data_IF_144954409877
#
_entry.id   IF_144954409877
#
_cell.length_a   1.000
_cell.length_b   1.000
_cell.length_c   1.000
_cell.angle_alpha   90.00
_cell.angle_beta   90.00
_cell.angle_gamma   90.00
#
_symmetry.space_group_name_H-M   'P 1'
#
loop_
_entity.id
_entity.type
_entity.pdbx_description
1 polymer ?
#
# COMPACT_ATOMS: atom_id res chain seq x y z
N UNK A 1 -14.65 -39.59 -34.47
CA UNK A 1 -15.09 -38.26 -34.26
C UNK A 1 -15.46 -37.71 -32.87
N UNK A 2 -14.35 -38.01 -31.73
CA UNK A 2 -14.91 -38.05 -30.52
C UNK A 2 -13.90 -37.58 -29.65
N UNK A 3 -12.97 -36.49 -29.77
CA UNK A 3 -11.20 -36.80 -29.12
C UNK A 3 -11.09 -35.39 -29.28
N UNK A 4 -11.83 -33.88 -29.42
CA UNK A 4 -11.65 -32.70 -29.22
C UNK A 4 -12.08 -32.13 -28.17
N UNK A 5 -12.98 -32.77 -27.21
CA UNK A 5 -13.68 -31.86 -26.19
C UNK A 5 -13.62 -31.87 -25.01
N UNK A 6 -12.61 -33.07 -24.67
CA UNK A 6 -11.55 -33.02 -23.35
C UNK A 6 -10.47 -31.82 -22.87
N UNK A 7 -9.89 -31.54 -23.95
CA UNK A 7 -8.94 -30.29 -23.93
C UNK A 7 -9.71 -28.88 -23.79
N UNK A 8 -10.84 -28.20 -23.46
CA UNK A 8 -11.04 -27.19 -23.43
C UNK A 8 -11.45 -26.95 -21.97
N UNK A 9 -12.12 -28.33 -21.69
CA UNK A 9 -12.82 -27.80 -19.77
C UNK A 9 -11.55 -27.86 -19.09
N UNK A 10 -10.45 -27.91 -19.06
CA UNK A 10 -9.29 -27.94 -18.29
C UNK A 10 -8.92 -26.36 -18.49
N UNK A 11 -9.21 -26.03 -19.31
CA UNK A 11 -8.34 -24.51 -19.95
C UNK A 11 -9.40 -23.28 -18.79
N UNK A 12 -10.94 -23.47 -18.92
CA UNK A 12 -12.08 -22.93 -18.75
C UNK A 12 -12.36 -23.31 -17.27
N UNK A 13 -11.95 -24.06 -16.30
CA UNK A 13 -11.85 -24.44 -14.87
C UNK A 13 -10.42 -24.02 -14.15
N UNK A 14 -8.97 -24.15 -14.81
CA UNK A 14 -7.96 -23.39 -14.74
C UNK A 14 -7.87 -21.82 -14.76
N UNK A 15 -8.76 -21.15 -15.67
CA UNK A 15 -9.06 -20.25 -15.50
C UNK A 15 -9.84 -18.99 -14.62
N UNK A 16 -11.04 -20.00 -14.06
CA UNK A 16 -11.50 -19.60 -12.80
C UNK A 16 -11.07 -19.62 -11.32
N UNK A 17 -10.05 -20.28 -11.34
CA UNK A 17 -9.06 -20.67 -10.04
C UNK A 17 -7.95 -19.44 -10.06
N UNK A 18 -7.73 -19.32 -11.18
CA UNK A 18 -6.30 -18.52 -12.00
C UNK A 18 -7.44 -16.69 -11.43
N UNK A 19 -8.73 -16.45 -12.18
CA UNK A 19 -9.48 -15.19 -11.78
C UNK A 19 -9.63 -14.81 -9.90
N UNK A 20 -10.19 -16.15 -9.37
CA UNK A 20 -10.44 -15.96 -7.92
C UNK A 20 -9.48 -15.71 -7.24
N UNK A 21 -7.90 -16.28 -7.66
CA UNK A 21 -6.62 -16.19 -6.66
C UNK A 21 -6.02 -14.82 -6.82
N UNK A 22 -6.25 -14.70 -8.18
CA UNK A 22 -5.36 -13.44 -8.54
C UNK A 22 -6.41 -12.05 -7.67
N UNK A 23 -8.01 -11.97 -7.90
CA UNK A 23 -8.20 -10.86 -7.46
C UNK A 23 -7.96 -11.20 -5.93
N UNK A 24 -8.24 -12.41 -5.40
CA UNK A 24 -7.58 -12.30 -3.50
C UNK A 24 -6.36 -11.77 -3.11
N UNK A 25 -5.44 -12.07 -4.19
CA UNK A 25 -3.96 -11.64 -3.91
C UNK A 25 -3.96 -10.03 -4.26
N UNK A 26 -4.49 -9.95 -5.15
CA UNK A 26 -4.39 -8.68 -5.42
C UNK A 26 -5.15 -7.34 -4.27
N UNK A 27 -5.86 -8.00 -3.41
CA UNK A 27 -6.37 -7.11 -2.50
C UNK A 27 -4.95 -7.27 -1.74
N UNK A 28 -4.55 -7.76 -1.14
CA UNK A 28 -3.38 -8.15 -0.29
C UNK A 28 -2.19 -7.32 -0.93
N UNK A 29 -1.57 -7.00 -2.45
CA UNK A 29 -0.89 -6.45 -2.69
C UNK A 29 -1.00 -5.33 -3.10
N UNK A 30 -2.49 -4.71 -2.77
CA UNK A 30 -2.94 -3.63 -3.11
C UNK A 30 -2.45 -2.51 -1.18
N UNK A 31 -2.83 -3.28 -0.16
CA UNK A 31 -2.24 -2.80 1.17
C UNK A 31 -1.02 -2.69 1.10
N UNK A 32 0.16 -3.54 0.60
CA UNK A 32 1.72 -3.27 1.14
C UNK A 32 2.15 -1.85 0.10
N UNK A 33 0.99 -2.04 -1.45
CA UNK A 33 1.80 -0.80 -2.39
C UNK A 33 1.15 0.60 -1.54
N UNK A 34 0.40 0.63 -0.97
CA UNK A 34 0.02 2.06 0.14
C UNK A 34 0.86 2.37 1.03
N UNK A 35 1.43 1.23 1.35
CA UNK A 35 2.19 1.28 2.90
C UNK A 35 3.48 2.27 2.33
N UNK A 36 3.76 1.20 1.04
CA UNK A 36 5.30 1.70 0.09
C UNK A 36 4.80 3.26 -0.41
N UNK A 37 3.79 3.16 -1.09
CA UNK A 37 3.42 4.37 -0.92
C UNK A 37 3.92 6.15 -0.09
N UNK A 38 3.19 5.67 0.94
CA UNK A 38 3.06 6.37 2.15
C UNK A 38 4.52 6.42 2.38
N UNK A 39 5.08 5.49 2.44
CA UNK A 39 6.83 5.58 2.79
C UNK A 39 7.75 6.44 2.07
N UNK A 40 7.04 6.40 0.25
CA UNK A 40 7.97 7.40 -0.87
C UNK A 40 7.58 8.97 -0.43
N UNK A 41 6.24 8.66 0.01
CA UNK A 41 5.85 9.99 0.27
C UNK A 41 6.63 11.40 1.14
N UNK A 42 6.74 10.86 2.12
CA UNK A 42 7.29 10.34 3.67
C UNK A 42 8.61 10.99 3.57
N UNK A 43 9.50 9.59 2.48
CA UNK A 43 10.49 10.55 2.17
C UNK A 43 10.88 11.59 1.28
N UNK A 44 10.14 12.01 0.20
CA UNK A 44 10.53 12.83 -0.77
C UNK A 44 10.29 14.04 0.16
N UNK A 45 9.06 13.71 1.05
CA UNK A 45 9.00 15.20 1.97
C UNK A 45 10.35 16.04 2.67
N UNK A 46 10.36 14.63 3.36
CA UNK A 46 11.91 15.10 4.31
C UNK A 46 12.95 15.46 3.74
N UNK A 47 13.31 15.10 2.31
CA UNK A 47 14.03 15.89 1.52
C UNK A 47 15.35 14.51 1.38
N UNK A 48 14.41 13.29 1.52
CA UNK A 48 16.04 12.03 1.23
C UNK A 48 15.85 11.88 -0.15
N UNK A 49 14.39 12.16 -0.42
CA UNK A 49 14.23 12.07 -2.22
C UNK A 49 15.36 12.65 -3.08
N UNK A 50 15.58 13.90 -2.69
CA UNK A 50 16.92 14.39 -3.11
C UNK A 50 18.04 13.24 -3.68
N UNK A 51 18.50 13.02 -2.58
CA UNK A 51 19.69 11.93 -3.21
C UNK A 51 19.59 11.08 -3.70
N UNK A 52 18.63 10.88 -4.40
CA UNK A 52 18.10 10.27 -5.68
C UNK A 52 18.41 10.77 -7.10
N UNK A 53 18.19 12.08 -7.18
CA UNK A 53 18.29 12.90 -7.89
C UNK A 53 19.78 13.30 -8.59
N UNK A 54 20.31 13.22 -6.92
CA UNK A 54 21.72 13.47 -7.22
C UNK A 54 22.67 12.27 -7.31
N UNK A 55 22.29 11.34 -7.98
CA UNK A 55 22.98 10.39 -8.06
C UNK A 55 22.10 9.03 -8.45
N UNK A 56 21.45 9.09 -9.64
CA UNK A 56 20.72 8.19 -10.72
C UNK A 56 21.49 6.63 -10.90
N UNK A 57 22.71 6.87 -11.58
CA UNK A 57 23.76 6.32 -11.53
C UNK A 57 24.28 4.58 -10.78
N UNK A 58 23.85 5.18 -9.10
CA UNK A 58 23.86 4.53 -8.28
C UNK A 58 22.75 2.96 -7.89
N UNK A 59 22.14 3.13 -8.94
CA UNK A 59 20.56 1.94 -9.26
C UNK A 59 20.13 1.31 -7.95
N UNK A 60 20.12 2.33 -7.01
CA UNK A 60 18.97 2.36 -5.60
C UNK A 60 17.77 3.28 -6.12
N UNK A 61 17.03 2.23 -6.89
CA UNK A 61 15.43 2.80 -7.13
C UNK A 61 14.51 2.49 -5.26
N UNK A 62 15.01 1.89 -4.61
CA UNK A 62 14.11 1.63 -3.59
C UNK A 62 14.52 2.62 -2.46
N UNK A 63 13.84 3.65 -1.79
CA UNK A 63 13.95 4.65 -0.75
C UNK A 63 13.91 3.89 0.43
N UNK A 64 15.39 4.98 1.21
CA UNK A 64 15.51 3.94 2.46
C UNK A 64 14.36 3.97 3.51
N UNK A 65 13.37 4.87 3.60
CA UNK A 65 12.30 5.33 4.31
C UNK A 65 10.89 4.48 4.24
N UNK A 66 10.46 4.17 2.84
CA UNK A 66 9.63 3.24 2.15
C UNK A 66 10.05 1.88 2.66
N UNK A 67 11.34 1.69 2.32
CA UNK A 67 12.00 0.01 3.02
C UNK A 67 11.69 -0.12 4.38
N UNK A 68 11.68 0.57 5.36
CA UNK A 68 11.88 0.75 6.77
C UNK A 68 10.09 0.61 6.91
N UNK A 69 9.11 1.44 6.46
CA UNK A 69 7.70 1.32 6.59
C UNK A 69 7.26 0.25 6.00
N UNK A 70 7.64 -0.26 5.16
CA UNK A 70 7.50 -1.51 4.38
C UNK A 70 7.63 -2.91 5.13
N UNK A 71 9.06 -2.87 5.65
CA UNK A 71 9.37 -3.72 6.77
C UNK A 71 8.60 -3.82 8.00
N UNK A 72 8.68 -2.77 8.68
CA UNK A 72 7.71 -2.49 9.96
C UNK A 72 6.43 -3.16 9.39
N UNK A 73 5.57 -2.68 8.22
CA UNK A 73 4.60 -3.13 8.49
C UNK A 73 4.28 -4.59 7.78
N UNK A 74 5.06 -5.38 7.29
CA UNK A 74 5.35 -7.39 7.14
C UNK A 74 5.32 -7.49 9.17
N UNK A 75 6.18 -6.86 9.35
CA UNK A 75 6.14 -7.29 11.05
C UNK A 75 4.92 -7.18 12.04
N UNK A 76 4.40 -6.06 11.62
CA UNK A 76 2.93 -6.09 12.16
C UNK A 76 1.95 -6.92 11.48
N UNK A 77 1.85 -6.88 10.10
CA UNK A 77 1.22 -8.29 9.71
C UNK A 77 0.98 -9.54 9.86
N UNK A 78 2.26 -9.95 10.25
CA UNK A 78 2.64 -11.11 11.01
C UNK A 78 1.98 -11.10 12.42
N UNK A 79 2.33 -10.70 13.06
CA UNK A 79 1.46 -10.39 14.65
C UNK A 79 0.19 -9.68 14.67
N UNK A 80 -0.42 -9.19 13.38
CA UNK A 80 -1.95 -9.31 13.53
C UNK A 80 -2.80 -10.61 13.10
N UNK A 81 -1.90 -11.17 12.81
CA UNK A 81 -1.74 -12.78 11.90
C UNK A 81 -2.72 -12.53 10.75
N UNK A 82 -2.61 -11.25 9.97
CA UNK A 82 -2.95 -10.64 8.64
C UNK A 82 -2.55 -12.31 7.44
N UNK A 83 -1.55 -12.78 7.92
CA UNK A 83 -1.34 -13.95 6.90
C UNK A 83 -2.07 -14.92 7.01
N UNK A 84 -2.89 -15.72 8.27
CA UNK A 84 -3.79 -15.90 8.54
C UNK A 84 -5.53 -15.62 6.97
N UNK A 85 -5.32 -14.52 7.13
CA UNK A 85 -6.58 -14.11 6.28
C UNK A 85 -6.19 -14.34 5.11
N UNK A 86 -4.83 -14.38 4.42
CA UNK A 86 -4.90 -14.88 3.14
C UNK A 86 -5.06 -15.91 2.98
N UNK A 87 -4.77 -16.75 3.83
CA UNK A 87 -4.26 -18.23 3.52
C UNK A 87 -5.82 -18.96 3.46
N UNK A 88 -6.49 -18.12 4.71
CA UNK A 88 -7.83 -18.56 4.52
C UNK A 88 -8.91 -18.19 3.37
N UNK A 89 -8.46 -17.07 2.78
CA UNK A 89 -9.23 -17.04 1.98
C UNK A 89 -9.03 -17.56 0.34
N UNK A 90 -7.64 -17.78 0.17
CA UNK A 90 -7.19 -19.07 -0.85
C UNK A 90 -8.15 -19.99 -0.48
N UNK A 91 -7.77 -20.86 0.72
CA UNK A 91 -8.78 -21.99 0.46
C UNK A 91 -10.15 -21.95 0.09
N UNK A 92 -10.97 -21.08 1.21
CA UNK A 92 -12.16 -20.45 0.77
C UNK A 92 -12.19 -20.48 -0.63
N UNK A 93 -11.53 -19.56 -1.50
CA UNK A 93 -11.80 -19.31 -2.72
C UNK A 93 -12.08 -20.63 -3.64
N UNK A 94 -11.39 -21.76 -3.57
CA UNK A 94 -11.05 -23.14 -3.70
C UNK A 94 -12.09 -23.55 -3.48
N UNK A 95 -13.42 -23.10 -2.38
CA UNK A 95 -14.40 -24.18 -2.42
C UNK A 95 -15.68 -23.59 -3.00
N UNK A 96 -15.66 -22.25 -2.72
CA UNK A 96 -16.77 -21.04 -3.08
C UNK A 96 -16.57 -21.46 -4.49
N UNK A 97 -16.17 -21.41 -5.39
CA UNK A 97 -16.34 -21.20 -6.70
C UNK A 97 -16.22 -22.70 -7.59
N UNK A 98 -17.93 -22.78 -7.91
CA UNK A 98 -18.25 -23.95 -8.64
C UNK A 98 -17.35 -23.84 -10.17
N UNK A 99 -16.39 -24.64 -10.90
CA UNK A 99 -15.79 -24.25 -11.81
C UNK A 99 -16.75 -24.11 -13.07
N UNK A 100 -18.17 -24.08 -13.10
CA UNK A 100 -18.87 -24.49 -14.48
C UNK A 100 -19.95 -23.38 -14.65
N UNK A 101 -19.69 -22.06 -13.79
CA UNK A 101 -20.26 -20.93 -14.30
C UNK A 101 -20.00 -19.12 -13.61
N UNK A 102 -18.75 -19.16 -13.75
CA UNK A 102 -18.17 -17.69 -13.46
C UNK A 102 -18.70 -17.16 -14.79
N UNK A 103 -19.68 -16.34 -14.74
CA UNK A 103 -19.93 -14.99 -15.65
C UNK A 103 -19.00 -13.88 -14.77
N UNK A 104 -18.20 -13.82 -16.24
CA UNK A 104 -17.39 -12.64 -15.64
C UNK A 104 -18.78 -10.89 -15.40
N UNK A 105 -18.81 -10.49 -14.29
CA UNK A 105 -19.13 -9.65 -13.96
C UNK A 105 -18.25 -8.66 -13.52
N UNK A 106 -19.06 -7.22 -14.03
CA UNK A 106 -17.80 -6.35 -13.74
C UNK A 106 -17.91 -6.14 -12.17
N UNK A 107 -18.57 -6.46 -11.01
CA UNK A 107 -18.91 -6.16 -9.87
C UNK A 107 -17.71 -6.58 -8.87
N UNK A 108 -16.52 -7.42 -8.83
CA UNK A 108 -16.10 -7.87 -8.56
C UNK A 108 -14.41 -7.01 -9.21
N UNK A 109 -14.45 -6.53 -10.18
CA UNK A 109 -13.73 -5.29 -10.60
C UNK A 109 -14.16 -3.50 -10.11
N UNK A 110 -15.12 -3.86 -10.13
CA UNK A 110 -15.39 -2.23 -9.41
C UNK A 110 -15.18 -2.80 -7.82
N UNK A 111 -15.00 -3.36 -7.19
CA UNK A 111 -15.04 -3.58 -5.87
C UNK A 111 -13.36 -3.68 -5.23
N UNK A 112 -12.44 -4.11 -6.27
CA UNK A 112 -11.11 -3.82 -6.10
C UNK A 112 -10.55 -1.93 -6.70
N UNK A 113 -11.26 -1.74 -7.28
CA UNK A 113 -10.97 -0.31 -8.10
C UNK A 113 -11.71 1.03 -7.06
N UNK A 114 -12.54 0.47 -5.91
CA UNK A 114 -12.86 1.11 -4.69
C UNK A 114 -11.84 1.33 -3.84
N UNK A 115 -11.37 -0.48 -3.27
CA UNK A 115 -10.56 -0.77 -2.13
C UNK A 115 -8.98 0.02 -2.83
N UNK A 116 -9.14 -0.35 -3.90
CA UNK A 116 -7.31 0.83 -4.34
C UNK A 116 -7.61 2.27 -3.78
N UNK A 117 -9.03 2.52 -4.08
CA UNK A 117 -9.05 3.87 -3.92
C UNK A 117 -8.95 4.22 -2.46
N UNK A 118 -9.36 3.19 -1.38
CA UNK A 118 -9.84 3.34 0.11
C UNK A 118 -8.07 3.50 0.39
N UNK A 119 -7.32 2.67 -0.20
CA UNK A 119 -5.97 2.12 0.19
C UNK A 119 -5.21 3.26 -0.23
N UNK A 120 -5.17 4.17 -0.95
CA UNK A 120 -5.07 5.33 -1.48
C UNK A 120 -5.09 6.25 -0.58
N UNK A 121 -6.36 6.34 -0.12
CA UNK A 121 -6.52 7.40 0.39
C UNK A 121 -6.19 7.52 1.89
N UNK A 122 -6.19 6.25 2.65
CA UNK A 122 -5.26 5.63 3.79
C UNK A 122 -4.13 6.28 3.65
N UNK A 123 -3.13 6.06 2.67
CA UNK A 123 -1.69 6.25 2.52
C UNK A 123 -1.45 8.07 2.83
N UNK A 124 -2.32 8.43 1.98
CA UNK A 124 -2.30 9.86 2.05
C UNK A 124 -2.79 9.95 3.37
N UNK A 125 -3.78 9.95 3.72
CA UNK A 125 -3.88 10.14 5.36
C UNK A 125 -2.82 9.89 6.31
N UNK A 126 -2.09 8.59 6.28
CA UNK A 126 -1.22 8.61 6.93
C UNK A 126 0.24 9.17 7.30
N UNK A 127 0.54 9.77 5.94
CA UNK A 127 1.95 10.74 5.33
C UNK A 127 1.18 12.20 5.84
N UNK A 128 0.11 12.67 6.02
CA UNK A 128 -0.55 14.01 6.27
C UNK A 128 -0.11 14.59 7.40
N UNK A 129 0.21 14.21 8.52
CA UNK A 129 1.05 14.64 10.27
C UNK A 129 2.29 15.20 9.58
N UNK A 130 3.02 14.18 8.97
CA UNK A 130 4.17 14.24 8.84
C UNK A 130 4.34 15.64 7.80
N UNK A 131 3.75 15.70 6.48
CA UNK A 131 3.85 16.80 5.50
C UNK A 131 3.21 17.69 6.44
N UNK A 132 1.75 17.90 6.73
CA UNK A 132 1.75 18.87 7.44
C UNK A 132 2.86 19.76 8.43
N UNK A 133 3.46 19.31 9.27
CA UNK A 133 4.24 19.25 10.23
C UNK A 133 5.83 20.36 9.26
N UNK A 134 6.13 19.32 8.31
CA UNK A 134 7.34 19.76 7.42
C UNK A 134 7.13 21.13 6.87
N UNK A 135 5.75 20.78 6.43
CA UNK A 135 5.47 22.31 5.59
C UNK A 135 5.61 23.45 6.58
N UNK A 136 4.67 23.17 7.51
CA UNK A 136 4.85 24.74 8.42
C UNK A 136 6.26 24.58 9.11
N UNK A 137 7.50 23.92 8.65
CA UNK A 137 8.91 24.23 8.94
C UNK A 137 9.46 24.73 7.84
N UNK A 138 8.88 24.24 6.62
CA UNK A 138 9.79 25.21 5.61
C UNK A 138 9.14 26.37 5.76
N UNK A 139 7.94 26.91 5.47
CA UNK A 139 7.30 28.21 6.26
C UNK A 139 8.12 29.12 7.17
N UNK A 140 8.22 28.12 8.12
CA UNK A 140 9.21 28.88 9.29
C UNK A 140 10.86 29.26 8.82
N UNK A 141 11.24 28.46 8.26
CA UNK A 141 12.60 28.56 7.70
C UNK A 141 12.50 29.99 6.48
N UNK A 142 11.27 29.99 5.73
CA UNK A 142 11.19 30.76 4.90
C UNK A 142 10.74 32.47 5.34
N UNK A 143 10.58 32.48 6.60
CA UNK A 143 10.52 33.70 7.25
C UNK A 143 11.84 34.10 7.93
N UNK A 144 12.60 32.91 8.83
CA UNK A 144 13.36 32.96 9.22
C UNK A 144 14.63 33.88 8.13
N UNK A 145 14.60 33.15 7.19
CA UNK A 145 15.47 33.72 5.97
C UNK A 145 15.52 35.54 5.72
N UNK A 146 14.08 36.12 6.02
CA UNK A 146 13.89 37.28 5.90
C UNK A 146 14.65 37.95 6.91
N UNK A 147 14.00 37.49 7.97
CA UNK A 147 14.40 37.65 9.33
C UNK A 147 15.40 38.00 9.78
N UNK A 148 16.90 36.76 9.18
CA UNK A 148 18.30 36.96 9.44
C UNK A 148 18.56 36.94 7.70
N UNK A 149 18.91 37.46 7.48
CA UNK A 149 19.50 37.32 6.08
C UNK A 149 21.15 36.79 5.39
N UNK A 150 21.91 36.75 6.40
CA UNK A 150 22.58 36.13 6.64
C UNK A 150 23.03 34.59 6.79
N UNK A 151 21.54 33.89 6.78
CA UNK A 151 21.40 32.24 7.13
C UNK A 151 21.15 32.01 5.57
N UNK A 152 21.97 31.22 4.77
CA UNK A 152 21.58 30.10 3.98
C UNK A 152 20.25 29.33 4.56
N UNK A 153 19.24 30.01 4.66
CA UNK A 153 17.97 29.06 4.20
C UNK A 153 17.84 27.69 3.65
N UNK A 154 18.36 27.51 2.47
CA UNK A 154 17.98 26.59 1.60
C UNK A 154 19.27 25.22 1.85
N UNK A 155 20.50 25.57 3.11
CA UNK A 155 21.43 24.88 2.88
C UNK A 155 20.83 24.40 4.73
N UNK A 156 20.55 25.26 5.19
CA UNK A 156 19.71 25.10 6.70
C UNK A 156 18.54 24.50 7.02
N UNK A 157 17.62 24.64 6.36
CA UNK A 157 16.66 23.76 6.28
C UNK A 157 16.34 22.67 5.76
N UNK A 158 17.78 21.75 4.68
CA UNK A 158 17.72 20.14 4.80
C UNK A 158 18.10 19.71 6.17
N UNK A 159 18.81 19.69 6.81
CA UNK A 159 19.04 19.28 8.13
C UNK A 159 17.87 19.70 9.10
N UNK A 160 17.48 20.60 9.13
CA UNK A 160 16.10 21.22 10.33
C UNK A 160 15.25 20.03 10.15
N UNK A 161 14.46 19.82 8.46
CA UNK A 161 13.54 19.00 7.73
C UNK A 161 13.92 17.91 8.18
N UNK A 162 15.15 16.89 7.67
CA UNK A 162 15.76 15.71 8.26
C UNK A 162 15.53 15.45 9.84
N UNK A 163 15.59 16.13 10.83
CA UNK A 163 15.80 16.18 12.21
C UNK A 163 14.33 15.89 12.53
N UNK A 164 13.66 16.82 12.26
CA UNK A 164 11.66 16.34 12.54
C UNK A 164 10.85 15.53 12.01
N UNK A 165 11.61 14.97 10.61
CA UNK A 165 11.03 14.34 9.72
C UNK A 165 10.78 12.98 10.61
N UNK A 166 12.65 12.47 11.08
CA UNK A 166 13.05 11.50 11.82
C UNK A 166 12.34 11.58 13.25
N UNK A 167 11.50 12.53 13.57
CA UNK A 167 10.76 12.18 14.93
C UNK A 167 9.48 11.99 14.76
N UNK A 168 9.05 12.68 13.89
CA UNK A 168 7.69 12.23 13.42
C UNK A 168 7.71 11.33 12.53
N UNK A 169 8.46 10.54 12.19
CA UNK A 169 8.08 9.21 11.32
C UNK A 169 7.87 8.22 12.81
N UNK A 170 9.12 8.37 14.08
CA UNK A 170 8.88 7.53 14.77
C UNK A 170 7.57 7.60 15.94
N UNK A 171 7.35 9.03 15.63
CA UNK A 171 6.12 9.12 16.57
C UNK A 171 4.75 8.96 15.97
N UNK A 172 4.95 8.88 14.25
CA UNK A 172 3.73 8.30 14.05
C UNK A 172 3.89 6.52 13.87
N UNK A 173 4.70 6.16 14.06
CA UNK A 173 4.92 4.58 14.33
C UNK A 173 3.00 3.63 14.97
N UNK A 174 2.34 4.14 16.05
CA UNK A 174 1.24 3.55 16.43
C UNK A 174 0.39 4.22 15.56
N UNK A 175 0.37 5.05 14.70
CA UNK A 175 -0.99 5.42 13.98
C UNK A 175 -0.64 4.55 12.60
N UNK A 176 0.56 4.13 12.39
CA UNK A 176 0.06 3.24 11.24
C UNK A 176 0.07 1.52 12.06
N UNK A 177 -0.30 1.06 13.12
CA UNK A 177 -0.43 0.18 13.45
C UNK A 177 -1.57 -0.04 13.71
N UNK A 178 -2.68 0.98 14.14
CA UNK A 178 -3.88 1.08 14.38
C UNK A 178 -4.72 1.53 12.72
N UNK A 179 -3.78 2.08 11.93
CA UNK A 179 -4.52 1.59 10.64
C UNK A 179 -4.02 0.33 9.56
N UNK A 180 -3.34 -0.07 9.90
CA UNK A 180 -3.00 -1.37 9.76
C UNK A 180 -3.96 -2.49 10.40
N UNK A 181 -4.59 -2.53 11.57
CA UNK A 181 -5.71 -3.54 11.90
C UNK A 181 -6.64 -2.93 11.55
N UNK A 182 -6.99 -1.70 10.90
CA UNK A 182 -8.50 -1.07 10.49
C UNK A 182 -8.39 -1.84 8.96
N UNK A 183 -7.53 -1.41 8.00
CA UNK A 183 -7.66 -2.03 6.58
C UNK A 183 -7.53 -3.88 6.58
N UNK A 184 -6.73 -4.42 7.68
CA UNK A 184 -7.40 -6.02 7.47
C UNK A 184 -8.71 -6.27 7.79
N UNK A 185 -9.29 -5.53 8.77
CA UNK A 185 -10.84 -5.59 9.01
C UNK A 185 -11.75 -5.39 7.83
N UNK A 186 -11.01 -4.53 7.24
CA UNK A 186 -11.65 -3.90 5.93
C UNK A 186 -11.45 -5.03 4.59
N UNK A 187 -10.30 -5.00 4.63
CA UNK A 187 -9.60 -6.71 3.97
C UNK A 187 -10.79 -7.81 3.80
N UNK A 188 -11.20 -8.25 5.02
CA UNK A 188 -12.03 -9.05 5.26
C UNK A 188 -13.81 -9.70 4.88
N UNK A 189 -14.06 -8.04 5.35
CA UNK A 189 -15.19 -7.57 5.03
C UNK A 189 -15.04 -7.68 3.11
N UNK A 190 -14.55 -6.78 2.13
CA UNK A 190 -14.29 -7.09 1.43
C UNK A 190 -14.18 -8.36 0.34
N UNK A 191 -13.31 -8.88 0.94
CA UNK A 191 -13.22 -10.00 0.62
C UNK A 191 -14.17 -10.95 0.55
N UNK A 192 -14.87 -11.27 1.84
CA UNK A 192 -15.97 -11.85 1.79
C UNK A 192 -17.38 -11.40 0.90
N UNK A 193 -17.44 -10.08 0.46
CA UNK A 193 -18.16 -9.38 -0.01
C UNK A 193 -18.09 -10.13 -2.04
N UNK A 194 -16.58 -10.26 -2.22
CA UNK A 194 -15.82 -10.45 -3.39
C UNK A 194 -16.52 -12.14 -3.67
N UNK A 195 -16.33 -13.24 -2.46
CA UNK A 195 -16.31 -14.59 -2.52
C UNK A 195 -18.00 -14.49 -2.79
N UNK A 196 -19.02 -13.98 -2.42
CA UNK A 196 -20.43 -13.96 -2.31
C UNK A 196 -20.41 -13.47 -3.53
N UNK A 197 -20.00 -12.28 -4.46
CA UNK A 197 -20.57 -11.73 -5.12
C UNK A 197 -19.62 -12.80 -6.82
N UNK A 198 -19.31 -13.74 -6.49
CA UNK A 198 -18.32 -14.66 -7.43
C UNK A 198 -19.11 -15.68 -7.32
N UNK A 199 -19.90 -16.59 -6.47
CA UNK A 199 -20.96 -17.74 -5.97
C UNK A 199 -21.72 -17.68 -6.23
N UNK A 200 -22.82 -16.20 -6.86
CA UNK A 200 -23.93 -16.35 -7.54
C UNK A 200 -23.77 -15.77 -9.41
#
# INVERSE_FOLDING_TARGET
MKSVSFSISSSESDRGYVLGTLILTGLAVLFFFAIGMMGELVSTTIGLGAAQMFNPLMGTNSNTVEQFYTTIATLVFFSLNGHHLVLGAIAESYELIPIAQMKLNMGPFAEMATFAQDMMVMAVKMCAPIIAAILITNIAMGVLGRAVPQINVLVTSMPVTLMIGFVLMFVCIPLLVMEMNTVLNMTQTKLSLVMKALAF
#
